data_IF_578309660671
#
_entry.id   IF_578309660671
#
_cell.length_a   1.000
_cell.length_b   1.000
_cell.length_c   1.000
_cell.angle_alpha   90.00
_cell.angle_beta   90.00
_cell.angle_gamma   90.00
#
_symmetry.space_group_name_H-M   'P 1'
#
loop_
_entity.id
_entity.type
_entity.pdbx_description
1 polymer ?
#
# COMPACT_ATOMS: atom_id res chain seq x y z
N UNK A 1 -60.73 -19.39 -64.81
CA UNK A 1 -60.52 -17.74 -64.46
C UNK A 1 -59.75 -18.23 -63.44
N UNK A 2 -58.39 -17.97 -63.29
CA UNK A 2 -57.83 -16.53 -63.79
C UNK A 2 -58.09 -15.20 -62.91
N UNK A 3 -57.38 -15.21 -62.22
CA UNK A 3 -56.19 -14.02 -62.53
C UNK A 3 -55.08 -13.72 -61.16
N UNK A 4 -54.25 -13.85 -61.61
CA UNK A 4 -53.07 -13.49 -60.81
C UNK A 4 -52.97 -11.78 -60.94
N UNK A 5 -52.46 -11.47 -59.82
CA UNK A 5 -51.27 -9.69 -60.07
C UNK A 5 -50.20 -9.58 -59.75
N UNK A 6 -49.74 -8.46 -60.24
CA UNK A 6 -48.43 -8.61 -60.55
C UNK A 6 -47.09 -8.23 -59.45
N UNK A 7 -46.66 -8.47 -59.80
CA UNK A 7 -45.16 -7.60 -59.11
C UNK A 7 -45.23 -6.21 -59.20
N UNK A 8 -44.87 -5.46 -58.24
CA UNK A 8 -44.23 -3.93 -58.18
C UNK A 8 -43.19 -4.19 -57.30
N UNK A 9 -42.08 -3.60 -58.11
CA UNK A 9 -40.91 -3.14 -57.48
C UNK A 9 -40.44 -1.76 -56.58
N UNK A 10 -40.16 -1.68 -55.12
CA UNK A 10 -39.93 -1.06 -54.89
C UNK A 10 -38.59 -0.74 -54.79
N UNK A 11 -37.84 0.34 -54.93
CA UNK A 11 -36.30 1.12 -54.74
C UNK A 11 -36.24 1.23 -53.70
N UNK A 12 -35.39 0.64 -52.86
CA UNK A 12 -34.90 1.08 -51.96
C UNK A 12 -33.31 2.48 -51.90
N UNK A 13 -33.74 3.17 -51.35
CA UNK A 13 -32.94 4.35 -51.04
C UNK A 13 -32.46 4.31 -50.08
N UNK A 14 -30.63 4.03 -50.93
CA UNK A 14 -29.33 3.84 -50.06
C UNK A 14 -29.12 5.53 -49.21
N UNK A 15 -29.56 5.57 -48.13
CA UNK A 15 -29.59 6.38 -46.81
C UNK A 15 -27.96 6.74 -46.86
N UNK A 16 -26.95 7.52 -47.18
CA UNK A 16 -25.64 7.15 -47.10
C UNK A 16 -25.26 8.16 -45.99
N UNK A 17 -25.61 7.69 -44.72
CA UNK A 17 -25.44 8.38 -43.19
C UNK A 17 -23.86 8.64 -43.13
N UNK A 18 -23.54 9.99 -43.25
CA UNK A 18 -22.35 10.54 -43.42
C UNK A 18 -21.60 10.38 -42.00
N UNK A 19 -20.97 9.64 -41.91
CA UNK A 19 -20.14 9.26 -40.11
C UNK A 19 -18.88 10.71 -40.07
N UNK A 20 -19.69 11.41 -39.43
CA UNK A 20 -18.60 12.51 -39.28
C UNK A 20 -17.98 12.32 -37.91
N UNK A 21 -16.48 12.01 -38.60
CA UNK A 21 -15.31 11.24 -37.54
C UNK A 21 -15.21 12.66 -36.89
N UNK A 22 -15.59 12.35 -35.65
CA UNK A 22 -14.88 13.60 -34.48
C UNK A 22 -13.25 13.27 -34.34
N UNK A 23 -12.35 14.06 -34.49
CA UNK A 23 -11.39 13.75 -34.45
C UNK A 23 -11.35 14.47 -32.48
N UNK A 24 -10.71 13.36 -32.29
CA UNK A 24 -9.99 13.72 -30.19
C UNK A 24 -8.88 14.70 -30.92
N UNK A 25 -8.67 15.91 -30.52
CA UNK A 25 -7.65 16.29 -30.51
C UNK A 25 -6.73 15.70 -29.09
N UNK A 26 -6.14 14.56 -29.28
CA UNK A 26 -5.06 14.04 -28.11
C UNK A 26 -4.88 15.36 -27.26
N UNK A 27 -4.78 15.38 -26.10
CA UNK A 27 -4.55 16.66 -25.06
C UNK A 27 -3.07 16.56 -24.98
N UNK A 28 -2.41 17.43 -24.99
CA UNK A 28 -0.80 17.15 -24.70
C UNK A 28 -0.60 16.49 -23.57
N UNK A 29 0.51 15.56 -23.21
CA UNK A 29 1.34 15.01 -22.26
C UNK A 29 1.48 15.82 -20.95
N UNK A 30 0.95 15.83 -19.79
CA UNK A 30 1.59 16.49 -18.71
C UNK A 30 2.87 16.48 -18.71
N UNK A 31 3.50 18.08 -18.51
CA UNK A 31 4.83 18.23 -18.36
C UNK A 31 5.32 17.95 -16.69
N UNK A 32 6.66 17.17 -16.84
CA UNK A 32 7.22 17.31 -15.58
C UNK A 32 7.31 18.73 -15.07
N UNK A 33 7.25 18.60 -13.34
CA UNK A 33 8.01 20.09 -12.52
C UNK A 33 9.50 20.05 -12.75
N UNK A 34 9.57 21.11 -12.87
CA UNK A 34 11.56 21.75 -13.22
C UNK A 34 11.94 21.65 -11.34
N UNK A 35 12.61 20.95 -11.31
CA UNK A 35 13.50 21.77 -9.95
C UNK A 35 14.07 22.60 -10.48
N UNK A 36 14.09 23.73 -9.38
CA UNK A 36 14.71 25.13 -9.43
C UNK A 36 16.44 24.76 -9.11
N UNK A 37 17.30 25.14 -10.10
CA UNK A 37 18.99 25.29 -9.34
C UNK A 37 18.86 26.39 -8.49
N UNK A 38 19.41 25.99 -7.25
CA UNK A 38 20.20 26.81 -6.32
C UNK A 38 21.60 26.78 -5.84
N UNK A 39 22.56 27.31 -6.26
CA UNK A 39 23.79 26.82 -6.26
C UNK A 39 23.94 26.68 -4.40
N UNK A 40 24.35 25.73 -4.29
CA UNK A 40 25.12 25.72 -2.59
C UNK A 40 26.41 24.63 -2.74
N UNK A 41 27.25 25.28 -1.90
CA UNK A 41 28.58 24.41 -2.34
C UNK A 41 29.32 24.46 -0.77
N UNK A 42 30.17 23.36 -0.66
CA UNK A 42 30.96 23.34 0.68
C UNK A 42 32.55 22.47 -0.15
N UNK A 43 33.36 22.63 0.68
CA UNK A 43 34.38 22.24 0.80
C UNK A 43 34.41 20.94 1.10
N UNK A 44 35.23 20.11 1.00
CA UNK A 44 35.26 18.83 1.22
C UNK A 44 36.52 18.47 0.47
N UNK A 45 37.76 17.93 2.02
CA UNK A 45 39.77 17.71 1.40
C UNK A 45 40.26 18.83 0.83
N UNK A 46 39.49 20.16 0.70
CA UNK A 46 40.13 20.90 -0.28
C UNK A 46 39.18 20.80 -1.13
N UNK A 47 38.25 20.30 -1.86
CA UNK A 47 37.68 20.26 -3.30
C UNK A 47 36.22 21.22 -3.05
N UNK A 48 36.34 21.87 -3.76
CA UNK A 48 34.66 22.78 -3.43
C UNK A 48 33.51 22.18 -4.62
N UNK A 49 32.68 20.98 -3.42
CA UNK A 49 31.57 20.53 -4.20
C UNK A 49 30.43 21.04 -4.08
N UNK A 50 29.63 21.76 -5.54
CA UNK A 50 28.61 21.71 -6.04
C UNK A 50 27.02 21.32 -5.51
N UNK A 51 26.26 21.54 -4.96
CA UNK A 51 24.68 21.37 -4.87
C UNK A 51 23.58 22.18 -5.41
N UNK A 52 23.37 22.00 -6.64
CA UNK A 52 22.40 22.67 -6.65
C UNK A 52 20.65 22.68 -6.32
N UNK A 53 20.52 21.35 -5.57
CA UNK A 53 19.31 21.18 -5.20
C UNK A 53 19.40 20.40 -3.47
N UNK A 54 20.35 21.41 -3.33
CA UNK A 54 20.56 21.12 -1.81
C UNK A 54 19.22 21.53 -0.69
N UNK A 55 18.91 22.57 -1.10
CA UNK A 55 17.56 22.74 -0.66
C UNK A 55 16.36 21.69 -0.50
N UNK A 56 15.92 20.73 -1.22
CA UNK A 56 15.37 20.15 -1.19
C UNK A 56 14.97 19.10 -0.06
N UNK A 57 16.35 19.08 0.45
CA UNK A 57 16.13 18.60 1.63
C UNK A 57 16.14 19.09 3.16
N UNK A 58 15.58 20.10 2.85
CA UNK A 58 14.45 21.06 3.91
C UNK A 58 13.08 20.78 3.79
N UNK A 59 12.92 19.62 4.59
CA UNK A 59 11.35 18.50 5.04
C UNK A 59 10.47 20.26 4.90
N UNK A 60 10.59 20.85 5.82
CA UNK A 60 9.91 21.91 5.90
C UNK A 60 9.36 23.22 5.52
N UNK A 61 10.30 22.90 4.39
CA UNK A 61 10.63 24.80 3.34
C UNK A 61 9.04 24.53 2.60
N UNK A 62 8.30 25.33 2.64
CA UNK A 62 7.31 25.34 1.59
C UNK A 62 7.10 25.16 -0.29
N UNK A 63 8.57 25.74 -0.32
CA UNK A 63 9.03 25.17 -1.85
C UNK A 63 9.30 24.25 -2.14
N UNK A 64 10.26 23.40 -1.00
CA UNK A 64 9.94 21.87 -1.31
C UNK A 64 8.34 21.06 -1.01
N UNK A 65 7.78 21.63 -0.51
CA UNK A 65 6.40 21.14 -0.43
C UNK A 65 5.55 21.19 -1.34
N UNK A 66 5.72 22.36 -1.92
CA UNK A 66 4.84 22.94 -3.71
C UNK A 66 5.34 21.89 -4.82
N UNK A 67 7.21 21.97 -4.66
CA UNK A 67 7.29 20.96 -5.68
C UNK A 67 6.97 19.72 -5.66
N UNK A 68 7.09 18.89 -4.59
CA UNK A 68 6.39 17.39 -4.29
C UNK A 68 5.09 17.50 -4.44
N UNK A 69 3.99 18.38 -4.04
CA UNK A 69 3.10 18.40 -4.78
C UNK A 69 2.69 18.65 -6.63
N UNK A 70 3.85 19.24 -6.82
CA UNK A 70 3.25 19.24 -8.17
C UNK A 70 4.43 17.75 -8.98
N UNK A 71 4.82 17.22 -8.23
CA UNK A 71 5.75 15.92 -8.81
C UNK A 71 4.73 14.50 -8.69
N UNK A 72 3.98 14.85 -7.53
CA UNK A 72 2.52 14.19 -7.22
C UNK A 72 1.20 14.40 -7.77
N UNK A 73 0.84 15.33 -8.89
CA UNK A 73 0.47 16.12 -9.15
C UNK A 73 0.49 15.46 -10.64
N UNK A 74 1.68 15.57 -11.65
CA UNK A 74 2.59 14.85 -13.02
C UNK A 74 2.56 13.49 -12.55
N UNK A 75 2.65 12.70 -11.62
CA UNK A 75 2.65 11.27 -11.32
C UNK A 75 1.25 10.65 -11.64
N UNK A 76 0.23 11.32 -10.70
CA UNK A 76 -1.13 10.88 -11.25
C UNK A 76 -1.43 11.59 -12.45
N UNK A 77 -1.30 12.21 -12.66
CA UNK A 77 -1.71 12.49 -14.64
C UNK A 77 -1.33 11.48 -15.13
N UNK A 78 0.20 11.24 -15.28
CA UNK A 78 0.72 10.31 -16.17
C UNK A 78 0.77 8.71 -15.89
N UNK A 79 -0.28 8.20 -14.34
CA UNK A 79 -0.47 7.48 -14.56
C UNK A 79 -2.02 6.69 -14.49
N UNK A 80 -2.67 7.66 -14.54
CA UNK A 80 -4.49 7.52 -14.63
C UNK A 80 -4.79 6.82 -15.22
N UNK A 81 -4.33 6.59 -16.21
CA UNK A 81 -5.23 5.02 -17.24
C UNK A 81 -4.72 3.89 -16.85
N UNK A 82 -3.57 4.12 -15.53
CA UNK A 82 -3.46 2.57 -15.17
C UNK A 82 -4.41 2.13 -13.86
N UNK A 83 -5.18 3.26 -13.14
CA UNK A 83 -6.13 3.11 -12.31
C UNK A 83 -6.81 1.89 -12.72
N UNK A 84 -7.67 1.02 -13.44
CA UNK A 84 -8.51 -0.28 -13.49
C UNK A 84 -7.36 -1.45 -13.24
N UNK A 85 -6.33 -1.60 -13.63
CA UNK A 85 -5.16 -2.34 -13.35
C UNK A 85 -4.54 -1.99 -11.83
N UNK A 86 -4.50 -0.71 -11.68
CA UNK A 86 -4.22 -0.86 -10.22
C UNK A 86 -5.53 -1.35 -9.24
N UNK A 87 -6.53 -1.29 -9.66
CA UNK A 87 -7.57 -1.21 -8.85
C UNK A 87 -8.21 -3.38 -8.96
N UNK A 88 -7.79 -3.96 -9.85
CA UNK A 88 -7.70 -5.06 -10.53
C UNK A 88 -6.53 -5.72 -9.52
N UNK A 89 -4.92 -5.03 -9.49
CA UNK A 89 -4.02 -5.90 -8.69
C UNK A 89 -4.45 -5.83 -7.42
N UNK A 90 -4.71 -4.43 -7.18
CA UNK A 90 -4.89 -4.24 -5.20
C UNK A 90 -6.61 -5.41 -4.70
N UNK A 91 -7.26 -5.67 -5.97
CA UNK A 91 -8.25 -6.82 -5.64
C UNK A 91 -7.43 -8.06 -5.16
N UNK A 92 -6.80 -8.43 -6.11
CA UNK A 92 -5.95 -9.36 -6.47
C UNK A 92 -5.45 -9.72 -5.07
N UNK A 93 -4.56 -9.06 -4.92
CA UNK A 93 -3.75 -8.94 -3.66
C UNK A 93 -4.18 -9.21 -2.27
N UNK A 94 -5.21 -8.61 -1.73
CA UNK A 94 -6.68 -8.16 -1.21
C UNK A 94 -7.27 -9.56 -1.00
N UNK A 95 -7.25 -10.10 -2.26
CA UNK A 95 -7.86 -11.71 -1.88
C UNK A 95 -7.40 -12.86 -1.85
N UNK A 96 -6.12 -12.50 -1.69
CA UNK A 96 -4.38 -13.63 -1.66
C UNK A 96 -4.24 -13.32 -0.45
N UNK A 97 -4.70 -12.19 0.87
CA UNK A 97 -4.35 -12.43 1.79
C UNK A 97 -5.00 -12.93 2.92
N UNK A 98 -4.99 -13.53 3.53
CA UNK A 98 -5.32 -14.85 4.84
C UNK A 98 -5.60 -13.58 5.79
N UNK A 99 -6.60 -12.87 6.37
CA UNK A 99 -6.58 -11.58 7.43
C UNK A 99 -6.57 -12.26 8.46
N UNK A 100 -6.95 -13.66 8.96
CA UNK A 100 -6.65 -14.14 10.29
C UNK A 100 -5.65 -15.66 9.96
N UNK A 101 -4.69 -15.00 10.75
CA UNK A 101 -3.56 -15.82 10.08
C UNK A 101 -3.08 -15.97 11.35
N UNK A 102 -2.09 -17.19 11.68
CA UNK A 102 -1.30 -17.17 13.45
C UNK A 102 -0.15 -17.60 12.87
N UNK A 103 1.62 -17.36 13.14
CA UNK A 103 2.90 -17.33 12.64
C UNK A 103 2.87 -18.71 13.53
N UNK A 104 4.15 -19.56 13.03
CA UNK A 104 3.91 -20.93 13.56
C UNK A 104 4.83 -20.24 15.17
N UNK A 105 3.94 -21.50 16.22
CA UNK A 105 4.45 -21.11 17.38
C UNK A 105 5.38 -21.81 18.01
N UNK A 106 6.54 -21.32 18.11
CA UNK A 106 7.79 -21.53 18.83
C UNK A 106 7.73 -21.27 19.69
N UNK A 107 8.78 -22.33 20.56
CA UNK A 107 8.35 -22.84 22.12
C UNK A 107 9.77 -21.88 22.33
N UNK A 108 9.30 -21.21 23.40
CA UNK A 108 11.03 -20.19 24.24
C UNK A 108 10.41 -20.94 25.74
N UNK A 109 11.75 -21.19 26.65
CA UNK A 109 11.30 -22.01 27.92
C UNK A 109 9.77 -22.69 28.29
N UNK A 110 9.01 -21.78 29.14
CA UNK A 110 7.78 -22.35 29.79
C UNK A 110 6.60 -22.22 28.59
N UNK A 111 6.88 -21.44 28.23
CA UNK A 111 5.83 -20.83 26.78
C UNK A 111 6.02 -21.22 25.34
N UNK A 112 5.28 -21.23 24.79
CA UNK A 112 4.69 -21.08 23.23
C UNK A 112 4.48 -19.17 22.49
N UNK A 113 5.25 -18.70 21.54
CA UNK A 113 5.25 -17.79 21.14
C UNK A 113 4.68 -17.59 19.95
N UNK A 114 3.72 -16.55 19.58
CA UNK A 114 3.38 -16.42 18.15
C UNK A 114 2.64 -15.30 18.16
N UNK A 115 2.47 -14.66 16.90
CA UNK A 115 1.79 -13.88 16.58
C UNK A 115 0.84 -14.13 15.60
N UNK A 116 -0.38 -13.61 15.59
CA UNK A 116 -1.60 -13.49 14.85
C UNK A 116 -2.25 -12.25 14.37
N UNK A 117 -3.00 -12.27 13.64
CA UNK A 117 -3.52 -11.45 13.07
C UNK A 117 -5.33 -11.74 12.31
N UNK A 118 -6.04 -10.52 12.78
CA UNK A 118 -7.71 -10.99 12.83
C UNK A 118 -8.37 -9.94 12.07
N UNK A 119 -9.66 -10.86 11.11
CA UNK A 119 -9.90 -9.86 10.11
C UNK A 119 -9.89 -8.45 10.41
N UNK A 120 -10.06 -7.54 9.39
CA UNK A 120 -9.79 -6.08 9.75
C UNK A 120 -9.41 -5.33 10.15
N UNK A 121 -8.16 -5.99 11.11
CA UNK A 121 -6.88 -5.33 11.71
C UNK A 121 -5.83 -5.22 10.70
N UNK A 122 -4.99 -3.88 11.41
CA UNK A 122 -4.12 -3.52 10.72
C UNK A 122 -2.90 -4.21 11.19
N UNK A 123 -2.82 -4.67 12.53
CA UNK A 123 -1.30 -5.12 13.37
C UNK A 123 -1.41 -6.09 13.68
N UNK A 124 -0.67 -7.03 13.55
CA UNK A 124 -0.78 -8.40 14.39
C UNK A 124 -0.61 -8.08 15.94
N UNK A 125 -1.17 -8.92 16.94
CA UNK A 125 -1.55 -9.48 18.44
C UNK A 125 -0.44 -10.73 18.70
N UNK A 126 0.98 -9.43 19.15
CA UNK A 126 1.73 -11.18 19.96
C UNK A 126 1.38 -11.66 21.57
N UNK A 127 1.00 -13.07 21.00
CA UNK A 127 0.24 -13.90 22.17
C UNK A 127 1.54 -14.67 22.21
N UNK A 128 1.13 -15.46 23.65
CA UNK A 128 1.75 -16.63 24.39
C UNK A 128 0.91 -17.98 24.60
N UNK A 129 1.06 -19.09 24.71
CA UNK A 129 0.02 -20.25 25.41
C UNK A 129 1.42 -20.79 26.24
N UNK A 130 1.10 -21.55 27.45
CA UNK A 130 1.89 -22.27 28.56
C UNK A 130 2.22 -23.68 28.14
N UNK A 131 3.59 -24.10 27.88
CA UNK A 131 3.84 -25.06 27.31
C UNK A 131 3.66 -26.68 28.28
N UNK A 132 3.10 -27.36 27.94
CA UNK A 132 3.13 -28.85 29.09
C UNK A 132 4.38 -29.11 29.25
N UNK A 133 4.68 -29.61 30.26
CA UNK A 133 5.56 -30.02 30.84
C UNK A 133 6.18 -31.44 30.14
N UNK A 134 5.08 -32.20 30.15
CA UNK A 134 5.26 -33.26 29.35
C UNK A 134 4.73 -34.20 28.03
N UNK A 135 4.50 -32.80 27.31
CA UNK A 135 4.05 -33.07 26.32
C UNK A 135 4.71 -33.05 24.59
N UNK A 136 6.44 -33.42 25.14
CA UNK A 136 7.54 -33.42 23.92
C UNK A 136 7.02 -32.62 22.75
N UNK A 137 7.42 -31.03 23.16
CA UNK A 137 7.24 -30.18 22.42
C UNK A 137 6.19 -29.83 21.26
N UNK A 138 5.59 -30.66 21.73
CA UNK A 138 3.53 -30.39 20.98
C UNK A 138 3.34 -29.45 21.18
N UNK A 139 2.58 -28.26 20.58
CA UNK A 139 1.96 -27.38 21.01
C UNK A 139 0.37 -27.13 20.98
N UNK A 140 -0.08 -27.04 22.11
CA UNK A 140 -1.49 -27.33 22.31
C UNK A 140 -2.86 -26.14 21.98
N UNK A 141 -3.18 -25.79 21.19
CA UNK A 141 -4.32 -24.62 20.64
C UNK A 141 -4.83 -24.75 21.97
N UNK A 142 -5.62 -25.49 22.91
CA UNK A 142 -6.66 -25.50 23.66
C UNK A 142 -6.23 -25.11 24.89
N UNK A 143 -4.80 -25.08 25.32
CA UNK A 143 -4.32 -24.04 26.65
C UNK A 143 -4.53 -22.82 27.08
N UNK A 144 -4.72 -21.72 27.41
CA UNK A 144 -5.32 -20.87 27.46
C UNK A 144 -3.83 -19.88 27.00
N UNK A 145 -4.83 -18.42 26.03
CA UNK A 145 -4.36 -17.71 25.24
C UNK A 145 -3.69 -16.57 26.49
N UNK A 146 -2.54 -15.93 26.68
CA UNK A 146 -1.94 -14.84 27.10
C UNK A 146 -2.11 -13.79 26.14
N UNK A 147 -2.31 -12.66 25.84
CA UNK A 147 -2.12 -11.53 25.12
C UNK A 147 -1.05 -10.65 25.50
N UNK A 148 0.26 -10.88 25.19
CA UNK A 148 1.61 -9.84 25.89
C UNK A 148 1.54 -8.62 24.78
N UNK A 149 0.84 -8.01 23.84
CA UNK A 149 1.00 -6.97 22.88
C UNK A 149 -0.01 -7.10 21.77
N UNK A 150 -1.08 -6.17 22.12
CA UNK A 150 -1.98 -5.88 21.22
C UNK A 150 -0.92 -4.48 20.34
N UNK A 151 -1.08 -4.50 19.36
CA UNK A 151 -0.52 -3.28 18.51
C UNK A 151 -1.55 -2.69 18.14
N UNK A 152 -2.97 -2.94 18.05
CA UNK A 152 -3.90 -2.79 16.87
C UNK A 152 -4.36 -1.16 18.05
N UNK A 153 -4.06 -1.51 19.53
CA UNK A 153 -4.85 -1.03 20.44
C UNK A 153 -3.72 0.31 20.56
N UNK A 154 -2.59 0.09 20.48
CA UNK A 154 -1.63 0.97 20.95
C UNK A 154 -1.60 1.72 19.63
N UNK A 155 -2.28 1.64 18.44
CA UNK A 155 -2.07 2.32 17.21
C UNK A 155 -2.91 3.13 16.96
N UNK A 156 -4.59 2.97 18.06
CA UNK A 156 -5.67 3.67 17.76
C UNK A 156 -5.38 5.28 17.88
N UNK A 157 -5.96 5.86 17.15
CA UNK A 157 -5.96 7.10 16.91
C UNK A 157 -4.47 7.89 16.36
N UNK A 158 -3.30 6.87 16.00
CA UNK A 158 -1.96 7.77 15.31
C UNK A 158 -1.99 7.33 13.73
N UNK A 159 -1.21 8.08 13.13
CA UNK A 159 -1.77 8.44 11.93
C UNK A 159 -0.61 7.38 11.22
N UNK A 160 0.66 6.56 12.16
CA UNK A 160 1.56 5.99 11.94
C UNK A 160 1.65 5.38 13.02
N UNK A 161 1.87 3.94 13.27
CA UNK A 161 2.65 3.01 14.24
C UNK A 161 3.30 1.92 14.02
N UNK A 162 4.60 1.42 14.76
CA UNK A 162 5.25 0.54 14.62
C UNK A 162 5.67 -0.05 15.39
N UNK A 163 5.71 -1.44 15.86
CA UNK A 163 6.85 -1.93 17.21
C UNK A 163 8.15 -2.12 16.14
N UNK A 164 9.19 -1.92 16.65
CA UNK A 164 10.21 -2.17 16.00
C UNK A 164 10.96 -3.18 16.45
N UNK A 165 10.93 -3.17 18.27
CA UNK A 165 11.66 -4.37 18.92
C UNK A 165 10.58 -4.80 20.05
N UNK A 166 11.02 -6.01 20.35
CA UNK A 166 10.41 -6.47 21.48
C UNK A 166 11.08 -7.69 22.58
N UNK A 167 11.09 -7.79 23.44
CA UNK A 167 12.00 -8.85 24.32
C UNK A 167 11.24 -9.24 25.74
N UNK A 168 11.11 -10.60 25.91
CA UNK A 168 10.59 -11.08 27.26
C UNK A 168 11.77 -11.28 27.96
N UNK A 169 11.87 -10.91 29.08
CA UNK A 169 13.05 -11.34 30.01
C UNK A 169 12.94 -12.95 30.36
N UNK A 170 13.76 -13.45 30.89
CA UNK A 170 13.96 -14.60 31.13
C UNK A 170 13.14 -15.23 32.02
N UNK A 171 12.72 -14.77 32.80
CA UNK A 171 11.70 -15.46 33.46
C UNK A 171 10.28 -14.97 33.31
N UNK A 172 10.18 -14.98 32.10
CA UNK A 172 8.34 -15.02 31.66
C UNK A 172 8.06 -13.31 32.02
N UNK A 173 8.36 -12.52 32.81
CA UNK A 173 7.54 -12.04 33.67
C UNK A 173 7.22 -10.53 33.06
N UNK A 174 8.53 -10.19 32.15
CA UNK A 174 8.75 -8.44 31.82
C UNK A 174 8.31 -8.47 30.46
N UNK A 175 7.74 -7.54 29.29
CA UNK A 175 8.07 -7.36 28.00
C UNK A 175 8.52 -6.09 27.77
N UNK A 176 9.67 -6.10 27.31
CA UNK A 176 10.17 -4.80 26.74
C UNK A 176 9.87 -4.49 25.22
N UNK A 177 9.49 -3.68 24.76
CA UNK A 177 9.12 -2.91 23.24
C UNK A 177 9.02 -2.15 23.18
N UNK A 178 9.91 -1.40 22.04
CA UNK A 178 9.96 0.41 21.55
C UNK A 178 8.77 0.81 20.68
N UNK A 179 8.20 1.74 20.31
CA UNK A 179 7.08 1.71 19.23
C UNK A 179 7.88 3.57 18.72
N UNK A 180 7.60 3.00 17.54
CA UNK A 180 7.28 4.81 16.54
C UNK A 180 6.26 4.95 16.45
N UNK A 181 6.02 6.06 16.06
CA UNK A 181 4.92 6.97 15.90
C UNK A 181 4.99 8.03 14.81
N UNK A 182 5.85 8.69 14.23
CA UNK A 182 6.17 9.11 13.07
C UNK A 182 6.55 8.67 12.13
N UNK A 183 7.70 7.63 11.80
CA UNK A 183 8.24 6.63 10.66
C UNK A 183 9.67 7.61 10.36
#
# INVERSE_FOLDING_TARGET
MSFLPQRTHTLGAFFLALMTSASTLAASPPTPPFAAKQAWQETRHGETVTDDYRWLREKTNPKVIAYLKAENAYTQAMTKDLAPLTKKLYGEIKGRMKETDLSVPTRRGNYYYYSRTEAGQQYPIICRRLAKADAGFAYDARTAEEILLDENLLAKGKKFFEVESFSVSPDDRYLAYSTDTVG
#
